data_IF_513123161588
#
_entry.id   IF_513123161588
#
_cell.length_a   1.000
_cell.length_b   1.000
_cell.length_c   1.000
_cell.angle_alpha   90.00
_cell.angle_beta   90.00
_cell.angle_gamma   90.00
#
_symmetry.space_group_name_H-M   'P 1'
#
loop_
_entity.id
_entity.type
_entity.pdbx_description
1 polymer ?
#
# COMPACT_ATOMS: atom_id res chain seq x y z
N UNK A 1 10.81 8.21 -14.28
CA UNK A 1 9.74 8.55 -14.18
C UNK A 1 9.71 10.51 -14.75
N UNK A 2 11.23 10.64 -14.84
CA UNK A 2 11.67 12.20 -14.61
C UNK A 2 10.63 12.95 -15.47
N UNK A 3 10.20 12.53 -16.21
CA UNK A 3 9.54 14.20 -17.03
C UNK A 3 8.06 13.91 -17.36
N UNK A 4 7.39 12.71 -15.94
CA UNK A 4 6.24 12.17 -16.17
C UNK A 4 5.08 13.45 -15.15
N UNK A 5 4.19 13.67 -15.98
CA UNK A 5 3.56 14.46 -15.15
C UNK A 5 2.24 14.03 -14.25
N UNK A 6 3.13 14.16 -12.93
CA UNK A 6 2.67 13.05 -11.40
C UNK A 6 1.62 14.14 -11.09
N UNK A 7 0.39 15.18 -11.50
CA UNK A 7 -0.28 15.77 -11.34
C UNK A 7 -1.42 15.09 -12.06
N UNK A 8 -1.02 14.69 -13.80
CA UNK A 8 -2.28 14.52 -14.27
C UNK A 8 -2.07 12.67 -13.92
N UNK A 9 -1.41 12.21 -14.16
CA UNK A 9 -0.79 10.56 -14.33
C UNK A 9 -0.68 9.61 -13.17
N UNK A 10 -1.67 10.03 -12.12
CA UNK A 10 -1.85 9.51 -10.60
C UNK A 10 -1.72 8.04 -10.43
N UNK A 11 -1.25 7.23 -9.93
CA UNK A 11 -1.69 6.16 -9.51
C UNK A 11 -0.56 5.34 -8.66
N UNK A 12 -0.95 3.95 -7.80
CA UNK A 12 -0.22 3.78 -6.89
C UNK A 12 1.05 3.35 -7.14
N UNK A 13 2.23 4.10 -7.46
CA UNK A 13 3.73 3.98 -7.62
C UNK A 13 3.68 2.75 -6.48
N UNK A 14 3.82 1.87 -5.52
CA UNK A 14 4.62 0.96 -5.52
C UNK A 14 3.52 0.17 -6.17
N UNK A 15 3.04 0.25 -7.31
CA UNK A 15 2.65 -1.07 -7.48
C UNK A 15 3.69 -1.95 -8.76
N UNK A 16 3.51 -3.30 -8.98
CA UNK A 16 4.43 -3.98 -9.91
C UNK A 16 4.10 -3.69 -11.03
N UNK A 17 2.98 -3.19 -11.47
CA UNK A 17 2.44 -2.96 -12.92
C UNK A 17 1.24 -2.03 -12.85
N UNK A 18 1.36 -0.75 -13.82
CA UNK A 18 0.22 0.12 -13.73
C UNK A 18 0.07 0.48 -15.59
N UNK A 19 -1.21 -0.05 -15.79
CA UNK A 19 -1.71 0.94 -17.01
C UNK A 19 -2.56 1.83 -16.49
N UNK A 20 -2.47 3.14 -17.63
CA UNK A 20 -3.22 4.42 -17.81
C UNK A 20 -4.19 4.25 -19.12
N UNK A 21 -5.65 4.43 -19.46
CA UNK A 21 -6.26 4.47 -20.53
C UNK A 21 -6.35 6.05 -20.56
N UNK A 22 -5.42 6.53 -21.82
CA UNK A 22 -5.23 7.87 -22.13
C UNK A 22 -5.56 8.00 -23.28
N UNK A 23 -6.89 9.25 -23.64
CA UNK A 23 -7.37 9.78 -24.62
C UNK A 23 -6.24 10.85 -25.38
N UNK A 24 -6.79 10.62 -27.22
CA UNK A 24 -5.68 11.62 -27.51
C UNK A 24 -5.83 13.22 -27.56
N UNK A 25 -6.47 13.78 -26.51
CA UNK A 25 -6.21 14.63 -25.98
C UNK A 25 -5.85 14.56 -24.62
N UNK A 26 -5.25 13.30 -24.26
CA UNK A 26 -4.81 13.66 -22.93
C UNK A 26 -5.58 13.17 -21.47
N UNK A 27 -6.86 12.94 -21.77
CA UNK A 27 -6.95 12.41 -20.99
C UNK A 27 -6.80 11.77 -19.93
N UNK A 28 -7.22 10.88 -18.58
CA UNK A 28 -7.19 9.43 -18.01
C UNK A 28 -8.73 9.14 -17.99
N UNK A 29 -8.94 8.32 -18.81
CA UNK A 29 -10.43 7.70 -19.04
C UNK A 29 -10.30 6.29 -18.04
N UNK A 30 -9.24 6.01 -17.66
CA UNK A 30 -9.25 4.76 -16.26
C UNK A 30 -7.95 4.51 -16.12
N UNK A 31 -7.83 3.52 -15.42
CA UNK A 31 -6.21 2.94 -14.80
C UNK A 31 -6.98 1.52 -14.28
N UNK A 32 -5.44 0.53 -14.77
CA UNK A 32 -5.43 -0.64 -14.17
C UNK A 32 -4.57 -1.49 -13.73
N UNK A 33 -4.41 -2.14 -12.94
CA UNK A 33 -3.70 -2.61 -11.80
C UNK A 33 -3.85 -2.72 -10.53
N UNK A 34 -3.23 -3.43 -10.09
CA UNK A 34 -3.25 -3.55 -8.49
C UNK A 34 -2.80 -4.99 -7.63
N UNK A 35 -2.46 -4.55 -6.27
CA UNK A 35 -2.16 -5.85 -5.79
C UNK A 35 -2.31 -5.50 -4.47
N UNK A 36 -2.05 -6.52 -3.15
CA UNK A 36 -2.21 -6.38 -1.86
C UNK A 36 -0.91 -6.13 -1.43
N UNK A 37 -1.00 -7.19 0.14
CA UNK A 37 -0.36 -7.83 0.84
C UNK A 37 0.33 -9.66 0.53
N UNK A 38 -1.16 -9.75 -0.28
CA UNK A 38 -0.93 -11.32 -0.27
C UNK A 38 -0.36 -11.67 -1.57
N UNK A 39 -0.70 -11.13 -2.43
CA UNK A 39 -0.42 -11.26 -3.91
C UNK A 39 -0.12 -9.99 -4.49
N UNK A 40 1.04 -10.02 -5.33
CA UNK A 40 1.43 -9.06 -6.51
C UNK A 40 0.92 -8.90 -7.71
N UNK A 41 -0.33 -9.95 -8.22
CA UNK A 41 -0.92 -9.86 -9.22
C UNK A 41 -2.06 -10.60 -8.98
N UNK A 42 -2.59 -10.86 -7.81
CA UNK A 42 -4.19 -11.20 -7.87
C UNK A 42 -5.57 -10.45 -8.05
N UNK A 43 -4.90 -9.26 -8.14
CA UNK A 43 -6.15 -8.65 -8.65
C UNK A 43 -6.02 -8.00 -9.96
N UNK A 44 -5.04 -8.41 -11.02
CA UNK A 44 -5.56 -8.56 -12.41
C UNK A 44 -5.43 -9.36 -12.94
N UNK A 45 -5.75 -9.63 -14.30
CA UNK A 45 -6.24 -10.65 -15.41
C UNK A 45 -6.33 -10.03 -16.85
N UNK A 46 -6.36 -10.80 -17.71
CA UNK A 46 -6.50 -10.09 -18.72
C UNK A 46 -8.14 -9.71 -19.45
N UNK A 47 -8.72 -11.11 -18.96
CA UNK A 47 -10.13 -10.22 -19.04
C UNK A 47 -10.64 -9.30 -18.17
N UNK A 48 -9.89 -8.76 -17.45
CA UNK A 48 -9.87 -7.24 -16.13
C UNK A 48 -9.28 -6.10 -17.32
N UNK A 49 -8.40 -6.67 -17.83
CA UNK A 49 -7.70 -5.86 -18.50
C UNK A 49 -8.51 -5.04 -19.79
N UNK A 50 -8.98 -6.20 -20.23
CA UNK A 50 -9.72 -6.17 -21.42
C UNK A 50 -11.02 -5.35 -21.36
N UNK A 51 -11.63 -5.91 -20.11
CA UNK A 51 -13.04 -4.79 -19.52
C UNK A 51 -12.67 -3.74 -19.01
N UNK A 52 -11.61 -3.31 -18.64
CA UNK A 52 -11.45 -1.97 -17.74
C UNK A 52 -10.88 -1.03 -19.43
N UNK A 53 -10.52 -1.77 -20.52
CA UNK A 53 -9.79 -1.38 -21.47
C UNK A 53 -11.32 -0.71 -22.48
N UNK A 54 -12.25 -1.45 -22.61
CA UNK A 54 -13.64 -1.79 -23.04
C UNK A 54 -14.70 -0.41 -22.57
N UNK A 55 -14.22 0.06 -21.35
CA UNK A 55 -14.94 0.53 -20.58
C UNK A 55 -14.24 2.07 -20.91
N UNK A 56 -13.10 2.21 -20.51
CA UNK A 56 -12.52 3.51 -21.30
C UNK A 56 -12.65 3.97 -22.83
N UNK A 57 -12.88 3.23 -23.72
CA UNK A 57 -13.03 3.10 -24.80
C UNK A 57 -14.66 3.79 -24.91
N UNK A 58 -15.35 3.24 -24.30
CA UNK A 58 -16.72 4.00 -23.80
C UNK A 58 -16.78 5.40 -23.22
N UNK A 59 -16.07 5.58 -22.46
CA UNK A 59 -15.59 6.74 -21.72
C UNK A 59 -15.37 7.84 -22.48
N UNK A 60 -14.57 7.30 -23.58
CA UNK A 60 -13.61 8.60 -24.35
C UNK A 60 -15.02 9.06 -25.16
N UNK A 61 -16.04 8.26 -25.66
CA UNK A 61 -17.28 8.64 -26.66
C UNK A 61 -18.05 9.57 -25.82
N UNK A 62 -18.62 9.05 -24.32
CA UNK A 62 -19.56 9.46 -23.56
C UNK A 62 -18.78 11.04 -22.91
N UNK A 63 -17.55 11.19 -22.44
CA UNK A 63 -17.09 12.10 -21.09
C UNK A 63 -16.80 13.17 -22.42
N UNK A 64 -17.00 14.56 -21.56
CA UNK A 64 -17.14 16.20 -22.35
C UNK A 64 -15.74 16.30 -21.43
N UNK A 65 -15.08 17.30 -22.41
CA UNK A 65 -13.65 17.12 -22.17
C UNK A 65 -13.48 18.16 -21.04
N UNK A 66 -11.90 17.73 -20.27
CA UNK A 66 -11.85 18.31 -19.36
C UNK A 66 -11.46 20.16 -18.84
N UNK A 67 -12.19 20.52 -17.89
CA UNK A 67 -12.20 22.00 -17.78
C UNK A 67 -10.80 22.70 -17.55
N UNK A 68 -10.19 21.88 -17.17
CA UNK A 68 -8.43 22.85 -17.17
C UNK A 68 -7.72 21.30 -16.48
N UNK A 69 -6.29 20.89 -17.50
CA UNK A 69 -5.76 20.22 -17.12
C UNK A 69 -4.40 20.98 -15.54
N UNK A 70 -4.53 19.78 -14.82
CA UNK A 70 -3.45 19.80 -13.24
C UNK A 70 -2.34 21.02 -13.93
N UNK A 71 -1.82 21.84 -12.94
CA UNK A 71 -0.69 22.43 -13.05
C UNK A 71 0.37 21.14 -13.35
N UNK A 72 1.17 21.40 -13.97
CA UNK A 72 2.39 19.97 -14.55
C UNK A 72 3.25 19.83 -13.21
N UNK A 73 3.48 19.13 -12.45
CA UNK A 73 4.08 18.52 -11.25
C UNK A 73 5.04 17.02 -11.67
N UNK A 74 6.36 17.14 -11.97
CA UNK A 74 7.29 16.30 -11.94
C UNK A 74 8.02 15.58 -11.18
N UNK A 75 9.11 14.36 -11.04
CA UNK A 75 9.93 14.42 -10.14
C UNK A 75 10.70 15.74 -9.51
N UNK A 76 11.10 16.31 -11.01
CA UNK A 76 12.21 17.65 -10.86
C UNK A 76 11.60 18.83 -9.81
N UNK A 77 9.99 18.81 -9.57
CA UNK A 77 9.70 19.49 -8.49
C UNK A 77 9.84 19.46 -7.11
N UNK A 78 10.57 18.43 -6.58
CA UNK A 78 10.52 17.28 -5.46
C UNK A 78 12.38 17.56 -5.13
N UNK A 79 12.58 18.74 -4.04
CA UNK A 79 14.27 18.57 -3.61
C UNK A 79 14.42 17.57 -3.36
N UNK A 80 13.92 16.42 -2.73
CA UNK A 80 14.72 14.90 -2.57
C UNK A 80 14.86 14.73 -3.55
N UNK A 81 15.32 14.61 -4.94
CA UNK A 81 15.39 14.24 -6.71
C UNK A 81 17.10 14.35 -5.77
N UNK A 82 17.75 15.05 -5.69
CA UNK A 82 19.63 15.53 -5.72
C UNK A 82 19.93 14.35 -5.37
N UNK A 83 19.18 13.66 -4.12
CA UNK A 83 19.77 12.41 -3.58
C UNK A 83 20.12 11.33 -4.50
N UNK A 84 19.19 10.86 -5.80
CA UNK A 84 19.34 10.28 -6.82
C UNK A 84 20.69 10.48 -7.80
N UNK A 85 20.87 11.90 -7.61
CA UNK A 85 21.98 12.29 -8.42
C UNK A 85 21.40 12.70 -9.80
N UNK A 86 22.14 13.34 -11.21
CA UNK A 86 21.26 14.17 -11.83
C UNK A 86 20.99 13.10 -13.21
N UNK A 87 21.76 11.61 -13.38
CA UNK A 87 21.45 11.09 -14.37
C UNK A 87 20.43 9.14 -14.00
N UNK A 88 20.70 9.63 -12.82
CA UNK A 88 19.68 8.22 -12.23
C UNK A 88 18.90 8.27 -12.83
N UNK A 89 17.96 6.54 -12.58
CA UNK A 89 16.78 6.45 -13.30
C UNK A 89 16.13 6.54 -11.80
N UNK A 90 14.87 7.04 -12.21
CA UNK A 90 13.96 7.47 -10.88
C UNK A 90 12.58 6.33 -11.49
N UNK A 91 12.73 5.49 -10.47
CA UNK A 91 12.21 4.15 -10.20
C UNK A 91 10.41 4.47 -9.58
N UNK A 92 9.04 4.07 -10.00
CA UNK A 92 7.76 4.55 -9.74
C UNK A 92 7.68 4.62 -8.00
N UNK A 93 8.53 3.74 -7.29
CA UNK A 93 8.19 3.76 -5.70
C UNK A 93 9.21 5.04 -5.29
N UNK A 94 9.85 5.31 -5.84
CA UNK A 94 10.77 6.82 -5.24
C UNK A 94 9.87 8.18 -5.75
N UNK A 95 8.85 7.62 -6.38
CA UNK A 95 7.79 9.17 -6.10
C UNK A 95 7.25 9.28 -5.41
N UNK A 96 6.75 8.26 -4.06
CA UNK A 96 6.29 8.21 -3.08
C UNK A 96 7.53 8.49 -2.09
N UNK A 97 8.41 8.37 -2.09
CA UNK A 97 9.75 8.53 -1.43
C UNK A 97 9.67 10.42 -1.11
N UNK A 98 9.78 10.54 -2.49
CA UNK A 98 9.94 12.48 -2.97
C UNK A 98 8.46 13.14 -2.07
N UNK A 99 8.20 12.39 -2.16
CA UNK A 99 6.49 12.98 -1.92
C UNK A 99 6.69 13.16 -0.25
N UNK A 100 7.23 12.26 0.53
CA UNK A 100 7.06 12.10 1.67
C UNK A 100 8.44 13.29 2.48
N UNK A 101 9.60 12.84 1.40
CA UNK A 101 10.23 14.03 1.49
C UNK A 101 10.03 15.42 1.74
N UNK A 102 9.39 15.71 0.68
CA UNK A 102 8.36 17.22 0.62
C UNK A 102 7.60 17.90 1.78
N UNK A 103 6.94 16.45 1.92
CA UNK A 103 6.38 16.65 3.34
C UNK A 103 6.55 16.77 4.51
N UNK A 104 7.72 16.14 4.63
CA UNK A 104 8.62 16.05 5.49
C UNK A 104 9.88 17.52 5.58
N UNK A 105 10.06 18.29 4.91
CA UNK A 105 10.99 19.68 4.59
C UNK A 105 9.64 20.64 5.11
N UNK A 106 8.53 20.56 4.88
CA UNK A 106 7.65 21.69 5.10
C UNK A 106 6.59 21.49 6.40
N UNK A 107 7.32 19.82 7.41
CA UNK A 107 6.74 19.82 8.55
C UNK A 107 5.13 19.24 8.55
N UNK A 108 4.60 19.15 7.52
CA UNK A 108 3.27 18.43 7.00
C UNK A 108 3.37 17.08 6.96
N UNK A 109 4.21 16.01 7.35
CA UNK A 109 4.96 14.58 7.72
C UNK A 109 3.71 14.44 9.11
N UNK A 110 3.37 12.97 8.60
CA UNK A 110 2.68 12.24 9.41
C UNK A 110 2.44 11.01 9.26
N UNK A 111 2.60 9.70 10.20
CA UNK A 111 2.99 8.42 9.77
C UNK A 111 0.90 8.30 9.36
N UNK A 112 0.14 8.89 9.43
CA UNK A 112 -1.00 8.83 8.82
C UNK A 112 -0.80 8.65 7.23
N UNK A 113 -0.35 9.61 7.05
CA UNK A 113 0.24 9.65 5.74
C UNK A 113 1.06 8.75 4.52
N UNK A 114 0.73 7.56 5.50
CA UNK A 114 1.25 6.24 4.79
C UNK A 114 0.52 5.25 3.89
N UNK A 115 -0.91 5.50 4.32
CA UNK A 115 -1.62 4.40 4.03
C UNK A 115 -2.29 4.78 1.98
N UNK A 116 -1.37 5.70 1.49
CA UNK A 116 -1.69 5.81 0.38
C UNK A 116 -2.59 4.85 -0.23
N UNK A 117 -3.71 5.15 -1.62
CA UNK A 117 -4.06 4.07 -2.47
C UNK A 117 -4.88 3.15 -2.03
N UNK A 118 -6.06 3.34 -0.60
CA UNK A 118 -6.16 1.88 0.90
C UNK A 118 -6.92 1.10 -0.48
N UNK A 119 -7.48 -0.22 -0.13
CA UNK A 119 -7.50 -1.24 -1.28
C UNK A 119 -9.42 -0.86 -0.53
N UNK A 120 -9.94 -1.62 -1.70
CA UNK A 120 -11.75 -1.54 -1.75
C UNK A 120 -12.26 -2.02 -0.35
N UNK A 121 -11.21 -3.39 -0.06
CA UNK A 121 -11.50 -3.86 1.02
C UNK A 121 -11.82 -3.26 2.23
N UNK A 122 -11.09 -2.16 2.67
CA UNK A 122 -11.02 -1.31 3.80
C UNK A 122 -12.66 -0.74 3.73
N UNK A 123 -13.00 -0.38 3.10
CA UNK A 123 -14.38 0.38 3.30
C UNK A 123 -15.37 -0.91 2.65
N UNK A 124 -15.24 -2.39 2.78
CA UNK A 124 -15.92 -3.32 2.80
C UNK A 124 -15.99 -4.34 1.73
N UNK A 125 -15.74 -4.12 0.56
CA UNK A 125 -15.86 -4.38 -0.98
C UNK A 125 -14.61 -5.17 -1.55
N UNK A 126 -14.50 -6.76 -1.82
CA UNK A 126 -14.21 -7.20 -2.55
C UNK A 126 -14.86 -7.57 -3.80
N UNK A 127 -13.89 -6.63 -4.82
CA UNK A 127 -14.57 -6.07 -6.06
C UNK A 127 -13.69 -8.23 -7.39
N UNK A 128 -14.55 -8.02 -8.40
CA UNK A 128 -14.41 -9.13 -9.55
C UNK A 128 -12.82 -8.95 -9.98
N UNK A 129 -12.57 -10.15 -9.60
CA UNK A 129 -11.02 -9.57 -11.10
C UNK A 129 -10.71 -9.12 -12.23
N UNK A 130 -12.00 -9.98 -13.26
CA UNK A 130 -12.49 -9.88 -14.15
C UNK A 130 -13.62 -9.12 -14.74
N UNK A 131 -14.09 -7.84 -13.80
CA UNK A 131 -14.81 -7.41 -13.86
C UNK A 131 -14.89 -6.68 -12.71
N UNK A 132 -13.55 -5.70 -12.82
CA UNK A 132 -12.99 -4.96 -11.66
C UNK A 132 -13.68 -3.71 -11.04
N UNK A 133 -14.93 -3.46 -11.67
CA UNK A 133 -15.92 -3.09 -10.85
C UNK A 133 -17.38 -3.19 -10.45
N UNK A 134 -17.53 -4.79 -10.54
CA UNK A 134 -18.33 -5.62 -10.45
C UNK A 134 -18.06 -6.26 -8.66
N UNK A 135 -19.26 -5.98 -7.68
CA UNK A 135 -18.96 -6.22 -6.14
C UNK A 135 -19.14 -8.13 -5.78
N UNK A 136 -17.99 -8.77 -5.73
CA UNK A 136 -17.89 -10.12 -5.91
C UNK A 136 -18.40 -10.48 -4.40
N UNK A 137 -18.31 -9.74 -3.23
CA UNK A 137 -18.81 -9.64 -1.81
C UNK A 137 -18.52 -8.41 -1.24
N UNK A 138 -19.42 -8.40 -0.05
CA UNK A 138 -19.48 -7.23 0.79
C UNK A 138 -19.41 -7.97 2.43
N UNK A 139 -18.29 -7.38 2.84
CA UNK A 139 -17.78 -7.35 4.25
C UNK A 139 -19.09 -7.04 5.39
N UNK A 140 -19.43 -7.88 6.34
CA UNK A 140 -20.63 -7.56 6.96
C UNK A 140 -20.43 -6.61 7.93
N UNK A 141 -20.95 -5.83 8.43
CA UNK A 141 -21.56 -4.42 9.35
C UNK A 141 -20.33 -3.27 8.78
N UNK A 142 -19.79 -3.13 7.60
CA UNK A 142 -18.44 -2.68 6.71
C UNK A 142 -19.62 -1.10 6.04
N UNK A 143 -18.89 -0.19 5.86
CA UNK A 143 -19.44 0.66 5.34
C UNK A 143 -20.15 0.56 4.11
N UNK A 144 -19.53 -0.28 3.39
CA UNK A 144 -20.00 -0.79 1.86
C UNK A 144 -21.52 -1.65 1.79
N UNK A 145 -21.74 -2.17 3.15
CA UNK A 145 -23.06 -3.07 3.82
C UNK A 145 -24.16 -1.99 3.94
N UNK A 146 -23.58 -1.00 5.15
CA UNK A 146 -24.32 0.03 5.99
C UNK A 146 -24.82 0.78 4.54
N UNK A 147 -24.00 1.29 2.99
CA UNK A 147 -24.38 1.98 2.51
C UNK A 147 -25.72 1.39 1.56
N UNK A 148 -25.73 -0.12 1.80
CA UNK A 148 -26.57 -0.80 1.10
C UNK A 148 -25.75 -1.64 -0.27
N UNK A 149 -24.79 -1.65 -0.68
CA UNK A 149 -24.39 -2.08 -1.50
C UNK A 149 -24.74 -3.98 -1.50
N UNK A 150 -24.73 -4.89 -2.50
CA UNK A 150 -24.53 -6.06 -2.22
C UNK A 150 -23.80 -6.61 -3.22
N UNK A 151 -23.49 -8.05 -3.34
CA UNK A 151 -23.13 -8.96 -4.35
C UNK A 151 -23.52 -8.60 -5.62
N UNK A 152 -22.94 -8.75 -6.57
CA UNK A 152 -23.49 -8.78 -8.02
C UNK A 152 -23.92 -7.09 -8.40
N UNK A 153 -23.62 -5.80 -7.56
CA UNK A 153 -24.00 -5.05 -8.15
C UNK A 153 -22.37 -4.01 -8.66
N UNK A 154 -23.15 -3.42 -9.42
CA UNK A 154 -21.77 -3.06 -10.40
C UNK A 154 -21.85 -1.12 -10.06
N UNK A 155 -20.88 -1.11 -9.74
CA UNK A 155 -20.18 0.27 -8.86
C UNK A 155 -19.90 1.20 -10.69
N UNK A 156 -19.91 2.30 -10.52
CA UNK A 156 -20.17 3.52 -11.16
C UNK A 156 -18.98 4.95 -11.02
N UNK A 157 -19.54 4.86 -9.46
CA UNK A 157 -18.63 6.24 -9.16
C UNK A 157 -18.61 5.69 -7.50
N UNK A 158 -17.15 6.22 -7.67
CA UNK A 158 -17.14 6.49 -5.68
C UNK A 158 -16.29 7.88 -5.61
N UNK A 159 -16.98 8.50 -5.07
CA UNK A 159 -16.79 9.86 -4.78
C UNK A 159 -16.49 11.08 -5.92
N UNK A 160 -17.51 10.98 -6.74
CA UNK A 160 -17.48 10.96 -8.20
C UNK A 160 -16.29 10.69 -9.11
N UNK A 161 -15.74 9.84 -8.68
CA UNK A 161 -14.35 9.18 -9.86
C UNK A 161 -15.50 8.33 -10.59
N UNK A 162 -15.01 7.97 -11.78
CA UNK A 162 -15.55 6.57 -11.97
C UNK A 162 -14.57 5.49 -11.92
N UNK A 163 -15.71 4.12 -11.79
CA UNK A 163 -14.87 3.14 -11.49
C UNK A 163 -15.20 2.10 -12.19
N UNK A 164 -14.16 1.62 -13.00
CA UNK A 164 -14.01 0.43 -14.03
C UNK A 164 -12.88 -0.90 -13.62
N UNK A 165 -12.02 -0.72 -12.52
CA UNK A 165 -11.15 -1.50 -12.36
C UNK A 165 -11.00 -1.43 -10.61
N UNK A 166 -9.94 -2.34 -10.25
CA UNK A 166 -9.49 -2.21 -8.79
C UNK A 166 -8.65 -1.03 -8.51
N UNK A 167 -8.11 -0.63 -9.22
CA UNK A 167 -7.03 0.83 -9.37
C UNK A 167 -8.23 1.86 -10.00
N UNK A 168 -9.37 1.87 -10.46
CA UNK A 168 -9.82 3.30 -10.12
C UNK A 168 -10.68 3.32 -8.78
N UNK A 169 -10.88 2.28 -8.26
CA UNK A 169 -11.39 1.94 -7.08
C UNK A 169 -10.82 2.61 -5.31
N UNK A 170 -9.03 2.31 -6.10
CA UNK A 170 -8.15 2.77 -5.18
C UNK A 170 -7.82 4.10 -5.37
N UNK A 171 -8.03 4.56 -6.56
CA UNK A 171 -7.78 6.09 -6.88
C UNK A 171 -8.99 7.06 -6.17
N UNK A 172 -9.91 6.57 -6.51
CA UNK A 172 -11.27 7.24 -5.49
C UNK A 172 -11.08 7.20 -4.30
N UNK A 173 -10.64 6.35 -3.66
CA UNK A 173 -10.51 6.50 -1.84
C UNK A 173 -9.77 7.07 -1.41
N UNK A 174 -8.11 7.03 -2.56
CA UNK A 174 -7.43 7.45 -2.63
C UNK A 174 -7.40 9.24 -2.48
N UNK A 175 -7.97 9.82 -2.98
CA UNK A 175 -8.78 11.22 -3.60
C UNK A 175 -9.43 11.52 -2.51
N UNK A 176 -9.90 10.64 -1.57
CA UNK A 176 -10.70 11.30 -0.50
C UNK A 176 -10.19 11.20 0.85
N UNK A 177 -9.44 12.51 1.37
CA UNK A 177 -9.01 12.90 2.87
C UNK A 177 -9.58 12.90 4.10
N UNK A 178 -10.20 13.30 4.07
CA UNK A 178 -11.56 12.95 5.42
C UNK A 178 -12.03 12.16 5.67
N UNK A 179 -12.82 11.82 6.96
CA UNK A 179 -13.24 10.79 7.52
C UNK A 179 -14.68 11.26 6.94
N UNK A 180 -15.08 12.44 6.51
CA UNK A 180 -16.36 12.69 5.82
C UNK A 180 -17.41 11.46 5.06
N UNK A 181 -18.47 11.12 5.16
CA UNK A 181 -19.55 10.16 4.62
C UNK A 181 -19.29 10.32 2.68
N UNK A 182 -18.30 8.84 2.23
CA UNK A 182 -18.33 8.95 0.58
C UNK A 182 -18.98 8.67 -0.64
N UNK A 183 -20.03 9.75 -0.68
CA UNK A 183 -21.05 9.11 -2.40
C UNK A 183 -20.67 7.81 -3.07
N UNK A 184 -21.27 6.97 -3.23
CA UNK A 184 -20.93 5.96 -4.09
C UNK A 184 -22.51 5.84 -4.76
N UNK A 185 -22.15 5.45 -6.20
CA UNK A 185 -23.53 5.28 -6.94
C UNK A 185 -23.27 3.79 -7.55
N UNK A 186 -23.94 2.79 -8.42
CA UNK A 186 -24.06 1.50 -8.71
C UNK A 186 -25.01 1.04 -9.03
N UNK A 187 -24.84 0.31 -10.49
CA UNK A 187 -26.33 -0.35 -10.91
C UNK A 187 -26.87 -1.42 -10.20
N UNK A 188 -27.72 -1.95 -10.16
CA UNK A 188 -28.72 -3.16 -9.59
C UNK A 188 -30.04 -3.43 -10.36
N UNK A 189 -29.06 -4.63 -11.21
CA UNK A 189 -30.67 -4.97 -12.03
C UNK A 189 -31.14 -3.95 -12.93
N UNK A 190 -29.85 -3.53 -13.51
CA UNK A 190 -29.59 -1.99 -14.20
C UNK A 190 -30.59 -0.67 -13.68
N UNK A 191 -31.00 -0.84 -12.29
CA UNK A 191 -31.46 0.30 -11.95
C UNK A 191 -30.20 1.01 -11.41
N UNK A 192 -30.24 2.44 -11.51
CA UNK A 192 -28.99 2.91 -10.66
C UNK A 192 -29.29 3.14 -9.58
N UNK A 193 -28.92 3.24 -8.15
CA UNK A 193 -28.74 2.75 -7.07
C UNK A 193 -27.86 4.34 -6.47
N UNK A 194 -28.10 4.67 -4.97
CA UNK A 194 -27.23 5.66 -4.65
C UNK A 194 -27.03 5.05 -3.23
N UNK A 195 -25.85 5.71 -2.19
CA UNK A 195 -25.58 5.42 -0.67
C UNK A 195 -24.40 5.90 -0.28
N UNK A 196 -24.00 6.46 0.72
CA UNK A 196 -23.19 7.04 1.63
C UNK A 196 -21.95 5.93 2.26
N UNK A 197 -20.58 5.67 1.70
CA UNK A 197 -19.87 5.12 2.64
C UNK A 197 -19.50 5.31 3.90
N UNK A 198 -19.72 5.37 5.16
CA UNK A 198 -19.41 6.22 6.38
C UNK A 198 -18.56 5.50 6.90
N UNK A 199 -17.12 6.46 6.91
CA UNK A 199 -15.53 6.26 7.39
C UNK A 199 -15.54 5.96 8.84
N UNK A 200 -14.97 4.86 9.02
CA UNK A 200 -14.56 5.26 10.42
C UNK A 200 -13.06 5.57 10.48
N UNK A 201 -12.84 5.98 11.62
CA UNK A 201 -11.20 6.43 12.10
C UNK A 201 -10.04 5.66 11.35
N UNK A 202 -8.77 5.89 10.96
CA UNK A 202 -8.00 5.05 10.22
C UNK A 202 -8.87 4.04 9.54
N UNK A 203 -9.79 4.22 8.54
CA UNK A 203 -10.22 3.34 7.49
C UNK A 203 -8.94 3.26 6.53
N UNK A 204 -8.78 3.96 6.36
CA UNK A 204 -7.05 4.20 5.36
C UNK A 204 -6.14 2.84 5.56
N UNK A 205 -6.28 2.45 6.93
CA UNK A 205 -4.75 1.47 7.15
C UNK A 205 -4.97 -0.12 7.10
N UNK A 206 -4.64 -0.37 6.13
CA UNK A 206 -4.29 -1.86 5.54
C UNK A 206 -2.55 -2.31 5.70
N UNK A 207 -2.45 -3.48 5.63
CA UNK A 207 -0.75 -4.34 5.89
C UNK A 207 -0.10 -3.70 4.10
N UNK A 208 0.89 -2.85 4.80
CA UNK A 208 1.21 -2.34 3.87
C UNK A 208 2.74 -2.52 3.93
N UNK A 209 3.22 -3.24 4.23
CA UNK A 209 4.54 -4.12 4.21
C UNK A 209 5.12 -4.58 2.95
N UNK A 210 4.17 -4.54 1.76
CA UNK A 210 4.56 -4.74 0.20
C UNK A 210 5.18 -3.69 -0.20
N UNK A 211 5.17 -2.59 0.11
CA UNK A 211 5.37 -0.66 -0.26
C UNK A 211 7.17 -1.04 -0.22
N UNK A 212 7.15 -0.97 -1.27
CA UNK A 212 8.98 -0.79 -1.64
C UNK A 212 9.40 0.88 -1.07
N UNK A 213 8.37 2.17 -1.54
CA UNK A 213 8.88 3.16 -0.78
C UNK A 213 8.57 3.06 0.71
N UNK A 214 8.34 2.16 1.36
CA UNK A 214 8.76 2.21 2.72
C UNK A 214 9.86 1.78 3.37
N UNK A 215 10.94 1.37 2.15
CA UNK A 215 12.27 0.35 2.45
C UNK A 215 13.29 1.78 3.25
N UNK A 216 12.81 3.08 2.88
CA UNK A 216 13.41 4.40 2.89
C UNK A 216 12.44 5.22 4.17
N UNK A 217 11.85 4.46 4.58
CA UNK A 217 11.34 4.84 5.53
C UNK A 217 12.02 4.67 7.50
N UNK A 218 12.53 5.65 8.08
CA UNK A 218 13.10 5.29 8.99
C UNK A 218 12.32 5.20 10.59
N UNK A 219 12.69 4.53 11.59
CA UNK A 219 13.56 4.35 11.71
C UNK A 219 14.16 2.95 11.02
N UNK A 220 15.51 2.28 10.93
CA UNK A 220 15.48 1.07 10.44
C UNK A 220 15.80 -0.25 11.43
N UNK A 221 15.39 -1.55 11.22
CA UNK A 221 15.44 -2.40 12.15
C UNK A 221 16.33 -3.13 12.02
N UNK A 222 17.55 -2.47 11.17
CA UNK A 222 18.84 -3.46 11.23
C UNK A 222 18.71 -5.23 11.02
N UNK A 223 17.90 -5.50 11.14
CA UNK A 223 17.10 -7.18 11.15
C UNK A 223 16.88 -7.48 9.73
N UNK A 224 16.88 -8.85 8.87
CA UNK A 224 16.30 -9.00 7.48
C UNK A 224 16.73 -10.51 7.48
N UNK A 225 15.82 -11.34 6.50
CA UNK A 225 15.82 -12.54 6.16
C UNK A 225 14.24 -12.97 6.07
N UNK A 226 14.42 -14.26 6.18
CA UNK A 226 13.07 -15.32 6.07
C UNK A 226 12.06 -15.65 6.96
N UNK A 227 10.88 -15.68 6.72
CA UNK A 227 10.44 -15.86 7.96
C UNK A 227 10.20 -17.91 7.83
N UNK A 228 10.05 -18.21 9.19
CA UNK A 228 10.14 -19.45 9.33
C UNK A 228 9.14 -20.35 8.52
N UNK A 229 9.48 -22.11 8.29
CA UNK A 229 8.00 -22.34 7.49
C UNK A 229 7.24 -23.14 8.77
N UNK A 230 5.66 -22.91 8.86
CA UNK A 230 5.05 -24.04 9.68
C UNK A 230 5.72 -24.77 10.45
N UNK A 231 6.20 -25.56 9.90
CA UNK A 231 7.20 -26.82 10.32
C UNK A 231 7.98 -26.59 11.24
N UNK A 232 8.71 -25.68 11.16
CA UNK A 232 10.13 -25.00 11.66
C UNK A 232 9.40 -24.23 13.02
N UNK A 233 8.31 -23.72 12.67
CA UNK A 233 7.37 -23.13 14.22
C UNK A 233 7.06 -23.86 15.16
N UNK A 234 6.69 -25.26 14.42
CA UNK A 234 6.57 -26.38 15.54
C UNK A 234 7.17 -26.72 16.45
N UNK A 235 8.40 -26.97 15.82
CA UNK A 235 9.64 -27.97 15.91
C UNK A 235 10.08 -26.84 17.02
N UNK A 236 9.92 -25.80 17.41
CA UNK A 236 10.19 -24.38 18.16
C UNK A 236 9.16 -24.44 19.47
N UNK A 237 8.33 -24.71 18.93
CA UNK A 237 7.01 -24.95 19.52
C UNK A 237 6.47 -23.55 19.96
N UNK A 238 6.44 -23.07 18.56
CA UNK A 238 5.80 -21.34 18.19
C UNK A 238 4.84 -21.49 17.86
N UNK A 239 3.65 -21.05 18.12
CA UNK A 239 1.87 -20.95 17.25
C UNK A 239 2.85 -20.38 15.63
N UNK A 240 2.00 -20.48 14.60
CA UNK A 240 1.75 -20.29 13.66
C UNK A 240 1.83 -19.16 12.89
N UNK A 241 1.09 -18.23 13.77
CA UNK A 241 0.90 -17.09 13.49
C UNK A 241 2.40 -16.02 13.99
N UNK A 242 2.67 -16.57 14.87
CA UNK A 242 3.74 -16.02 15.63
C UNK A 242 5.22 -15.14 14.92
N UNK A 243 5.68 -14.20 14.81
CA UNK A 243 7.12 -13.59 14.28
C UNK A 243 7.66 -14.83 14.76
N UNK A 244 8.25 -15.43 13.50
CA UNK A 244 9.69 -16.09 13.50
C UNK A 244 10.76 -15.65 12.44
N UNK A 245 11.26 -14.63 12.35
CA UNK A 245 12.65 -14.13 11.10
C UNK A 245 14.08 -14.46 11.53
N UNK A 246 13.85 -15.65 10.56
CA UNK A 246 15.42 -16.06 10.87
C UNK A 246 16.15 -14.77 9.89
N UNK A 247 17.38 -14.42 10.99
CA UNK A 247 18.52 -13.03 10.42
C UNK A 247 19.42 -13.96 9.01
N UNK A 248 18.99 -13.44 8.09
CA UNK A 248 19.77 -14.13 7.27
C UNK A 248 21.92 -13.86 6.99
N UNK A 249 22.39 -14.58 6.68
CA UNK A 249 23.57 -14.41 6.16
C UNK A 249 24.40 -13.18 6.20
N UNK A 250 23.48 -12.01 5.59
CA UNK A 250 24.10 -10.44 5.73
C UNK A 250 23.73 -9.91 6.99
N UNK A 251 24.32 -10.07 8.42
CA UNK A 251 24.08 -8.95 9.93
C UNK A 251 24.72 -7.78 9.18
N UNK A 252 23.93 -6.74 9.38
CA UNK A 252 23.99 -5.01 9.18
C UNK A 252 25.17 -4.88 10.36
N UNK A 253 26.15 -3.83 10.10
CA UNK A 253 26.94 -3.63 11.35
C UNK A 253 26.44 -3.04 12.62
N UNK A 254 24.96 -2.60 12.65
CA UNK A 254 24.38 -2.08 14.01
C UNK A 254 24.15 -3.11 14.41
N UNK A 255 23.26 -4.11 13.84
CA UNK A 255 23.06 -5.45 14.30
C UNK A 255 23.99 -6.37 14.94
N UNK A 256 25.31 -6.25 14.48
CA UNK A 256 26.45 -7.15 14.82
C UNK A 256 26.93 -6.37 15.55
N UNK A 257 27.17 -5.44 16.06
CA UNK A 257 27.98 -4.71 17.47
C UNK A 257 27.21 -4.74 17.73
N UNK A 258 25.05 -4.98 18.38
CA UNK A 258 24.27 -5.48 19.41
C UNK A 258 24.31 -6.99 19.61
N UNK A 259 25.32 -7.71 18.62
CA UNK A 259 25.50 -8.72 19.18
C UNK A 259 24.42 -10.13 18.48
N UNK A 260 23.72 -9.37 17.48
CA UNK A 260 22.62 -9.91 16.33
C UNK A 260 23.55 -11.33 15.43
N UNK A 261 23.31 -12.45 15.55
CA UNK A 261 24.01 -13.24 14.99
C UNK A 261 23.00 -13.66 13.10
N UNK A 262 23.69 -14.20 12.19
CA UNK A 262 23.48 -15.02 11.37
C UNK A 262 22.41 -16.20 12.12
N UNK A 263 21.53 -16.63 11.42
CA UNK A 263 20.76 -17.82 12.21
C UNK A 263 20.38 -17.55 13.24
N UNK A 264 20.08 -16.13 13.98
CA UNK A 264 19.18 -15.91 14.74
C UNK A 264 17.70 -15.79 14.62
N UNK A 265 16.68 -15.84 15.27
CA UNK A 265 15.47 -16.11 14.73
C UNK A 265 14.61 -14.97 15.35
N UNK A 266 14.29 -13.88 15.20
CA UNK A 266 13.82 -12.65 15.95
C UNK A 266 12.23 -13.39 16.15
N UNK A 267 11.59 -13.07 17.63
CA UNK A 267 10.42 -13.67 17.67
C UNK A 267 9.70 -12.96 18.75
N UNK A 268 10.00 -11.66 19.13
CA UNK A 268 9.72 -10.31 19.67
C UNK A 268 10.41 -9.01 19.85
N UNK A 269 9.87 -8.44 20.38
CA UNK A 269 10.65 -6.78 20.98
C UNK A 269 10.04 -6.46 21.95
N UNK A 270 11.08 -5.99 23.06
CA UNK A 270 10.85 -5.39 24.36
C UNK A 270 9.79 -6.57 25.03
N UNK A 271 10.01 -7.59 25.59
CA UNK A 271 9.26 -8.62 25.68
C UNK A 271 7.88 -8.77 24.69
N UNK A 272 7.76 -8.15 23.96
CA UNK A 272 5.96 -8.64 23.13
C UNK A 272 5.95 -9.81 22.35
N UNK A 273 5.12 -10.46 22.47
CA UNK A 273 4.69 -11.55 21.74
C UNK A 273 4.38 -11.30 20.03
N UNK A 274 4.62 -10.76 19.18
CA UNK A 274 4.57 -10.61 17.91
C UNK A 274 3.33 -11.57 17.38
N UNK A 275 2.28 -11.62 16.59
CA UNK A 275 1.52 -12.33 15.68
C UNK A 275 1.63 -11.50 13.91
N UNK A 276 2.63 -12.07 13.57
CA UNK A 276 2.86 -11.01 12.35
C UNK A 276 3.77 -11.91 11.41
N UNK A 277 4.74 -11.90 9.85
CA UNK A 277 5.53 -11.86 9.21
C UNK A 277 6.57 -11.45 9.23
N UNK A 278 7.85 -12.10 9.23
CA UNK A 278 8.86 -11.60 9.35
C UNK A 278 8.91 -9.88 7.98
N UNK A 279 7.84 -10.28 6.90
CA UNK A 279 7.94 -8.90 6.26
C UNK A 279 7.24 -7.87 6.98
N UNK A 280 5.98 -8.11 7.58
CA UNK A 280 5.57 -6.79 8.26
C UNK A 280 6.16 -6.31 9.35
N UNK A 281 7.46 -7.02 9.70
CA UNK A 281 8.12 -6.53 11.09
C UNK A 281 9.00 -5.74 10.55
N UNK A 282 9.47 -5.19 9.87
CA UNK A 282 10.52 -3.85 9.52
C UNK A 282 9.05 -2.95 10.00
N UNK A 283 7.94 -2.95 9.17
CA UNK A 283 6.78 -1.85 9.31
C UNK A 283 6.42 -1.79 10.92
N UNK A 284 6.14 -2.55 11.21
CA UNK A 284 5.83 -2.31 12.59
C UNK A 284 7.13 -1.61 13.47
N UNK A 285 8.05 -2.18 13.29
CA UNK A 285 9.44 -1.01 13.83
C UNK A 285 8.65 0.32 13.79
N UNK A 286 9.06 0.52 11.99
CA UNK A 286 8.65 1.98 11.40
C UNK A 286 7.46 3.08 12.07
N UNK A 287 6.60 1.97 12.50
CA UNK A 287 5.29 2.28 12.84
C UNK A 287 4.88 2.83 14.42
N UNK A 288 6.17 1.84 15.08
CA UNK A 288 6.20 2.08 16.79
C UNK A 288 7.48 2.60 17.25
N UNK A 289 8.37 2.99 16.33
CA UNK A 289 9.44 3.29 16.88
C UNK A 289 10.30 4.55 16.39
N UNK A 290 10.91 5.44 16.79
CA UNK A 290 11.66 6.71 16.64
C UNK A 290 13.35 6.16 16.25
N UNK A 291 14.02 7.05 15.83
CA UNK A 291 15.40 7.15 15.25
C UNK A 291 16.08 7.73 17.17
N UNK A 292 17.13 6.88 17.69
CA UNK A 292 17.20 7.02 18.76
C UNK A 292 16.81 5.85 20.01
N UNK A 293 15.78 5.17 19.34
CA UNK A 293 15.28 4.75 20.42
C UNK A 293 15.92 3.34 20.71
N UNK A 294 15.98 2.47 21.94
CA UNK A 294 16.44 1.19 22.32
C UNK A 294 15.62 0.22 22.71
N UNK A 295 15.74 -0.40 21.57
CA UNK A 295 14.92 -1.84 21.65
C UNK A 295 15.21 -2.96 22.11
N UNK A 296 14.49 -4.18 22.69
CA UNK A 296 15.08 -5.29 23.29
C UNK A 296 14.67 -6.37 22.08
N UNK A 297 15.48 -6.63 21.40
CA UNK A 297 15.35 -7.84 20.04
C UNK A 297 15.33 -9.03 20.98
N UNK A 298 13.81 -10.12 21.26
CA UNK A 298 13.72 -11.08 21.58
C UNK A 298 14.33 -12.00 20.25
N UNK A 299 14.95 -13.14 20.36
CA UNK A 299 15.41 -14.01 20.01
C UNK A 299 15.51 -15.57 20.36
N UNK A 300 15.52 -16.27 19.55
CA UNK A 300 15.99 -17.66 19.43
C UNK A 300 17.48 -17.99 18.71
N UNK A 301 18.45 -18.60 19.49
CA UNK A 301 19.98 -18.66 19.32
C UNK A 301 20.14 -20.50 19.53
N UNK A 302 20.32 -21.29 18.83
CA UNK A 302 20.62 -22.79 19.11
C UNK A 302 19.58 -22.76 19.77
N UNK A 303 18.12 -22.69 19.75
CA UNK A 303 17.19 -23.19 21.25
C UNK A 303 16.85 -22.48 21.87
N UNK A 304 17.93 -21.55 22.71
CA UNK A 304 17.85 -20.99 23.65
C UNK A 304 17.27 -19.31 23.44
N UNK A 305 16.48 -18.55 24.24
CA UNK A 305 15.92 -17.41 24.44
C UNK A 305 17.35 -16.37 24.76
N UNK A 306 16.94 -15.72 23.80
CA UNK A 306 18.68 -14.54 24.17
C UNK A 306 17.95 -12.74 24.12
N UNK A 307 18.28 -12.09 24.91
CA UNK A 307 17.20 -10.97 24.67
C UNK A 307 19.19 -10.09 24.28
N UNK A 308 18.65 -8.88 22.94
CA UNK A 308 19.74 -8.23 22.69
C UNK A 308 19.44 -6.97 22.60
N UNK A 309 19.69 -5.51 23.03
CA UNK A 309 19.10 -4.49 23.23
C UNK A 309 20.25 -4.11 21.93
N UNK A 310 19.29 -3.13 20.96
CA UNK A 310 19.77 -2.20 19.93
C UNK A 310 19.32 -0.80 20.10
N UNK A 311 20.24 -0.17 19.65
CA UNK A 311 19.23 1.17 19.17
C UNK A 311 19.02 1.92 17.79
N UNK A 312 17.92 2.28 17.54
CA UNK A 312 17.67 2.08 16.51
C UNK A 312 17.76 3.53 15.68
N UNK A 313 19.07 3.29 14.90
CA UNK A 313 19.61 4.75 14.32
C UNK A 313 18.84 5.07 13.11
N UNK A 314 18.84 6.14 12.21
CA UNK A 314 18.60 6.47 11.07
C UNK A 314 19.88 5.83 9.94
N UNK A 315 19.21 5.96 8.71
CA UNK A 315 20.18 5.21 7.74
C UNK A 315 21.40 6.29 7.33
N UNK A 316 22.69 5.96 7.28
CA UNK A 316 23.84 6.78 6.90
C UNK A 316 23.77 7.52 5.60
#
# INVERSE_FOLDING_TARGET
>A
MRDVNLAKYQFDYDLTWAGLFVSPDGRVLGRYGGRDAESADGKVSLKGLRYAMEAARKANRERPPPKAAPERRTVADYPGLKRLGPTACVHCHQVHELQRDALQARGEWGLDKLWVYPPPENVGLTLEVDRGNVVARVAPKSAAEKAGLRQGDVIRTIGGEPVASFADAQYALHRHESNEPLAAVWLRDGKEMAGKLELADGWRKSDISWRWSLRQLEPSPWVHGDDLTSQEKKALGLGEKRLALRQGNFVTPPARQAGIRQNDIIIGVDGRELEMTGRQFPVYVKLNYKVGDKVTYNLLRDGKRVDVELTLAGRP
#
